data_IF_326623459605
#
_entry.id   IF_326623459605
#
_cell.length_a   1.000
_cell.length_b   1.000
_cell.length_c   1.000
_cell.angle_alpha   90.00
_cell.angle_beta   90.00
_cell.angle_gamma   90.00
#
_symmetry.space_group_name_H-M   'P 1'
#
loop_
_entity.id
_entity.type
_entity.pdbx_description
1 polymer ?
#
# COMPACT_ATOMS: atom_id res chain seq x y z
N UNK A 1 -0.58 13.04 -15.68
CA UNK A 1 0.72 13.81 -15.07
C UNK A 1 0.21 13.43 -13.62
N UNK A 2 -0.38 12.42 -12.76
CA UNK A 2 -0.80 12.41 -11.61
C UNK A 2 -0.54 11.13 -11.20
N UNK A 3 1.00 10.64 -11.66
CA UNK A 3 1.09 9.02 -10.98
C UNK A 3 2.01 9.52 -9.69
N UNK A 4 2.75 10.42 -9.73
CA UNK A 4 3.80 10.31 -8.72
C UNK A 4 3.86 10.86 -7.27
N UNK A 5 2.37 11.70 -6.93
CA UNK A 5 2.12 12.50 -6.04
C UNK A 5 1.96 11.55 -4.85
N UNK A 6 1.10 10.26 -4.78
CA UNK A 6 1.16 8.91 -3.64
C UNK A 6 2.43 8.38 -3.63
N UNK A 7 3.17 8.44 -4.68
CA UNK A 7 4.88 7.46 -4.43
C UNK A 7 5.54 8.45 -3.26
N UNK A 8 5.34 10.01 -3.90
CA UNK A 8 6.76 10.95 -3.16
C UNK A 8 6.08 11.29 -1.77
N UNK A 9 4.87 11.24 -1.76
CA UNK A 9 3.95 11.54 -0.11
C UNK A 9 4.59 10.32 0.51
N UNK A 10 4.23 8.96 0.40
CA UNK A 10 4.67 7.97 1.31
C UNK A 10 6.12 7.14 1.39
N UNK A 11 7.03 7.58 0.51
CA UNK A 11 7.89 7.78 0.30
C UNK A 11 8.56 8.93 1.82
N UNK A 12 8.07 9.88 1.55
CA UNK A 12 8.57 11.55 2.54
C UNK A 12 8.10 10.34 3.90
N UNK A 13 6.68 10.15 3.71
CA UNK A 13 6.26 9.61 5.19
C UNK A 13 7.16 8.47 6.00
N UNK A 14 7.29 7.42 4.87
CA UNK A 14 8.30 6.44 5.05
C UNK A 14 10.15 6.76 5.85
N UNK A 15 10.41 8.23 5.13
CA UNK A 15 11.53 8.48 5.74
C UNK A 15 11.68 9.36 7.14
N UNK A 16 10.45 10.05 7.09
CA UNK A 16 10.02 10.90 8.69
C UNK A 16 9.65 9.68 9.69
N UNK A 17 9.11 8.49 9.34
CA UNK A 17 8.90 7.52 10.29
C UNK A 17 10.10 6.67 10.44
N UNK A 18 10.97 6.49 9.72
CA UNK A 18 12.61 5.90 10.18
C UNK A 18 13.34 7.31 11.20
N UNK A 19 13.16 8.68 10.45
CA UNK A 19 14.16 9.60 11.18
C UNK A 19 13.61 10.01 12.88
N UNK A 20 12.13 9.98 12.99
CA UNK A 20 11.29 9.68 14.09
C UNK A 20 11.57 8.61 15.23
N UNK A 21 11.77 7.15 14.64
CA UNK A 21 11.83 6.23 14.92
C UNK A 21 9.93 5.33 15.42
N UNK A 22 9.39 6.24 14.73
CA UNK A 22 7.95 6.04 14.62
C UNK A 22 7.98 4.53 14.27
N UNK A 23 6.52 4.12 15.11
CA UNK A 23 6.32 2.62 14.53
C UNK A 23 6.12 2.64 13.57
N UNK A 24 6.19 1.88 12.14
CA UNK A 24 5.97 1.18 10.66
C UNK A 24 4.37 1.58 10.79
N UNK A 25 3.77 2.54 10.09
CA UNK A 25 2.63 2.54 9.93
C UNK A 25 1.67 1.58 9.10
N UNK A 26 0.45 1.16 9.23
CA UNK A 26 0.21 -0.04 8.34
C UNK A 26 -0.48 0.96 6.99
N UNK A 27 0.22 0.76 5.34
CA UNK A 27 -0.56 1.25 4.72
C UNK A 27 -2.07 0.64 4.23
N UNK A 28 -2.86 0.58 3.84
CA UNK A 28 -4.14 0.24 3.45
C UNK A 28 -4.82 0.85 2.51
N UNK A 29 -5.23 0.19 1.32
CA UNK A 29 -5.92 1.16 0.48
C UNK A 29 -7.05 0.38 0.23
N UNK A 30 -8.09 1.16 -0.12
CA UNK A 30 -9.55 0.70 -0.16
C UNK A 30 -9.76 0.94 -1.65
N UNK A 31 -10.27 -0.67 -1.83
CA UNK A 31 -10.65 -0.21 -3.20
C UNK A 31 -12.10 -1.15 -3.52
N UNK A 32 -13.55 -0.73 -4.77
CA UNK A 32 -14.10 -1.75 -4.86
C UNK A 32 -13.41 -2.85 -5.30
N UNK A 33 -14.03 -4.20 -5.47
CA UNK A 33 -13.71 -5.01 -6.07
C UNK A 33 -13.66 -5.31 -7.23
N UNK A 34 -14.47 -4.37 -8.47
CA UNK A 34 -14.00 -4.18 -10.05
C UNK A 34 -12.80 -3.63 -9.93
N UNK A 35 -11.89 -3.09 -9.01
CA UNK A 35 -10.79 -2.37 -9.18
C UNK A 35 -9.88 -3.14 -8.64
N UNK A 36 -9.77 -4.36 -8.27
CA UNK A 36 -9.07 -4.93 -8.22
C UNK A 36 -8.32 -6.15 -9.12
N UNK A 37 -7.13 -5.93 -9.83
CA UNK A 37 -7.04 -6.49 -11.36
C UNK A 37 -5.86 -7.99 -10.69
N UNK A 38 -6.16 -8.78 -11.48
CA UNK A 38 -4.98 -10.00 -11.26
C UNK A 38 -3.85 -9.43 -11.22
N UNK A 39 -2.69 -10.30 -10.69
CA UNK A 39 -1.09 -10.11 -10.94
C UNK A 39 -0.91 -9.96 -12.13
N UNK A 40 0.28 -9.82 -12.77
CA UNK A 40 0.47 -9.20 -13.99
C UNK A 40 0.01 -8.21 -15.07
N UNK A 41 -1.37 -7.99 -15.05
CA UNK A 41 -1.89 -6.74 -15.60
C UNK A 41 -1.44 -5.21 -15.61
N UNK A 42 -0.92 -5.07 -14.99
CA UNK A 42 -0.62 -3.69 -14.54
C UNK A 42 0.90 -3.77 -14.18
N UNK A 43 1.72 -2.77 -14.98
CA UNK A 43 3.10 -2.92 -15.25
C UNK A 43 3.55 -2.40 -14.45
N UNK A 44 3.99 -2.79 -12.89
CA UNK A 44 4.73 -2.74 -11.79
C UNK A 44 6.21 -1.81 -12.03
N UNK A 45 6.18 -0.51 -11.72
CA UNK A 45 7.83 -0.21 -11.61
C UNK A 45 8.07 0.08 -10.32
N UNK A 46 10.10 0.26 -10.38
CA UNK A 46 10.31 0.09 -8.79
C UNK A 46 10.45 1.25 -7.83
N UNK A 47 9.49 2.04 -8.52
CA UNK A 47 9.62 3.70 -7.66
C UNK A 47 8.12 3.17 -6.83
N UNK A 48 6.74 1.80 -7.19
CA UNK A 48 5.84 1.38 -6.81
C UNK A 48 5.51 1.15 -5.07
N UNK A 49 5.33 1.55 -4.20
CA UNK A 49 5.48 1.90 -3.18
C UNK A 49 4.14 0.80 -2.68
N UNK A 50 4.84 -1.19 -2.84
CA UNK A 50 3.66 -1.85 -1.96
C UNK A 50 2.70 -1.74 -1.05
N UNK A 51 1.64 -1.65 -1.01
CA UNK A 51 0.85 -1.70 -0.13
C UNK A 51 0.84 -2.81 0.91
N UNK A 52 0.42 -2.97 2.54
CA UNK A 52 0.30 -3.86 3.45
C UNK A 52 -0.93 -4.45 3.44
N UNK A 53 -1.96 -3.87 3.12
CA UNK A 53 -3.06 -4.66 2.80
C UNK A 53 -4.47 -3.83 2.07
N UNK A 54 -5.48 -4.60 1.24
CA UNK A 54 -6.22 -4.20 0.45
C UNK A 54 -7.67 -4.60 1.27
N UNK A 55 -8.45 -3.79 1.44
CA UNK A 55 -9.75 -3.59 1.84
C UNK A 55 -10.95 -3.20 0.68
N UNK A 56 -12.26 -4.34 0.71
CA UNK A 56 -13.10 -4.07 -0.24
C UNK A 56 -14.45 -4.23 0.43
N UNK A 57 -15.54 -3.89 -0.09
CA UNK A 57 -16.86 -4.33 0.39
C UNK A 57 -17.25 -5.91 0.34
N UNK A 58 -16.15 -6.89 -0.45
CA UNK A 58 -16.40 -7.95 -0.35
C UNK A 58 -15.31 -8.80 0.55
N UNK A 59 -14.57 -7.85 1.08
CA UNK A 59 -13.61 -8.62 1.89
C UNK A 59 -12.15 -8.07 2.50
N UNK A 60 -11.29 -8.24 3.25
CA UNK A 60 -10.06 -7.90 3.88
C UNK A 60 -8.97 -9.03 2.86
N UNK A 61 -8.00 -8.81 1.50
CA UNK A 61 -6.90 -9.06 1.30
C UNK A 61 -5.50 -8.34 2.04
N UNK A 62 -4.57 -8.99 3.13
CA UNK A 62 -3.91 -9.02 3.53
C UNK A 62 -2.56 -8.91 2.26
N UNK A 63 -1.83 -8.33 2.23
CA UNK A 63 -0.97 -8.45 0.79
C UNK A 63 0.81 -8.51 1.74
N UNK A 64 1.04 -8.19 3.32
CA UNK A 64 1.99 -7.62 3.62
C UNK A 64 1.82 -8.86 4.94
N UNK A 65 3.16 -9.58 5.52
CA UNK A 65 3.15 -9.82 6.88
C UNK A 65 2.95 -8.97 7.78
N UNK A 66 2.88 -7.29 7.47
CA UNK A 66 2.50 -6.54 8.69
C UNK A 66 0.79 -6.75 8.99
N UNK A 67 0.51 -6.55 7.69
CA UNK A 67 -1.26 -6.76 7.75
C UNK A 67 -1.91 -8.14 8.47
N UNK A 68 -0.97 -9.28 8.02
CA UNK A 68 -1.43 -10.85 8.40
C UNK A 68 -1.08 -10.76 9.92
N UNK A 69 -0.26 -10.12 10.77
CA UNK A 69 -0.36 -9.92 12.12
C UNK A 69 -1.46 -9.07 12.62
N UNK A 70 -1.89 -8.65 12.05
CA UNK A 70 -3.26 -7.44 12.33
C UNK A 70 -4.83 -8.12 12.39
N UNK A 71 -4.46 -9.51 11.43
CA UNK A 71 -5.84 -10.50 11.81
C UNK A 71 -6.09 -11.32 12.77
#
# INVERSE_FOLDING_TARGET
MSGSYYDLFLKNYQELTKKKRWKQPLLVALSYSVQIIEDGVIPVTPFDIPMDALVSPAGFIPISGAALRRC
#
